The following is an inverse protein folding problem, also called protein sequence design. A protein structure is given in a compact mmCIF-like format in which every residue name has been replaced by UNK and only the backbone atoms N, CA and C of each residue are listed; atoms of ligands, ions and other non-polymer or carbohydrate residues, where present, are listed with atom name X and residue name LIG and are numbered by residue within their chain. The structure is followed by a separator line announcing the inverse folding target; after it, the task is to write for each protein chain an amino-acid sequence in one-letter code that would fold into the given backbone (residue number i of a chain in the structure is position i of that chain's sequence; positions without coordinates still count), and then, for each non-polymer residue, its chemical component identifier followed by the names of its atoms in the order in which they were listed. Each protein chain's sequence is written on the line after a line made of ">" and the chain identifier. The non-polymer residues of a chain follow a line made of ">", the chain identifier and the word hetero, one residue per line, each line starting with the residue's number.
data_IF_418254666283
#
_entry.id   IF_418254666283
#
_cell.length_a   1.000
_cell.length_b   1.000
_cell.length_c   1.000
_cell.angle_alpha   90.00
_cell.angle_beta   90.00
_cell.angle_gamma   90.00
#
_symmetry.space_group_name_H-M   'P 1'
#
loop_
_entity.id
_entity.type
_entity.pdbx_description
1 polymer ?
#
# COMPACT_ATOMS: atom_id res chain seq x y z
N UNK A 1 -18.32 -14.97 -21.48
CA UNK A 1 -17.73 -14.93 -22.56
C UNK A 1 -18.78 -15.09 -23.83
N UNK A 2 -19.38 -16.15 -24.21
CA UNK A 2 -20.44 -16.67 -25.26
C UNK A 2 -21.47 -15.97 -25.02
N UNK A 3 -22.33 -15.26 -24.01
CA UNK A 3 -23.36 -14.02 -23.81
C UNK A 3 -22.95 -13.07 -23.93
N UNK A 4 -21.66 -12.45 -23.84
CA UNK A 4 -21.24 -11.12 -23.73
C UNK A 4 -20.66 -11.18 -25.19
N UNK A 5 -20.31 -12.15 -26.43
CA UNK A 5 -19.69 -12.23 -27.64
C UNK A 5 -20.99 -12.25 -28.61
N UNK A 6 -21.77 -13.42 -28.21
CA UNK A 6 -23.27 -13.29 -28.95
C UNK A 6 -24.05 -12.53 -29.21
N UNK A 7 -23.77 -11.78 -27.95
CA UNK A 7 -25.19 -10.67 -27.22
C UNK A 7 -26.43 -11.43 -27.17
N UNK A 8 -25.99 -13.13 -26.48
CA UNK A 8 -27.46 -13.98 -25.60
C UNK A 8 -27.79 -12.95 -24.71
N UNK A 9 -29.28 -13.08 -24.75
CA UNK A 9 -30.70 -12.83 -23.84
C UNK A 9 -29.99 -13.33 -22.35
N UNK A 10 -29.84 -12.45 -21.33
CA UNK A 10 -30.14 -12.91 -19.91
C UNK A 10 -31.62 -13.71 -19.52
N UNK A 11 -31.21 -15.01 -18.97
CA UNK A 11 -32.21 -16.18 -18.13
C UNK A 11 -31.68 -16.29 -17.08
N UNK A 12 -32.27 -15.38 -15.86
CA UNK A 12 -31.57 -15.49 -14.23
C UNK A 12 -32.96 -16.30 -13.78
N UNK A 13 -32.67 -17.46 -13.05
CA UNK A 13 -33.89 -17.94 -12.07
C UNK A 13 -33.42 -18.06 -11.05
N UNK A 14 -32.33 -17.49 -10.50
CA UNK A 14 -31.67 -17.89 -9.19
C UNK A 14 -31.33 -16.89 -8.35
N UNK A 15 -32.32 -16.76 -6.90
CA UNK A 15 -32.17 -15.71 -6.16
C UNK A 15 -31.36 -15.60 -5.78
N UNK A 16 -30.62 -14.27 -4.83
CA UNK A 16 -29.37 -14.41 -3.68
C UNK A 16 -29.19 -15.03 -2.94
N UNK A 17 -30.80 -16.01 -2.07
CA UNK A 17 -30.54 -16.85 -1.26
C UNK A 17 -30.41 -18.03 -1.59
N UNK A 18 -29.85 -18.38 -3.21
CA UNK A 18 -30.01 -19.59 -3.77
C UNK A 18 -30.69 -20.44 -3.80
N UNK A 19 -32.18 -20.01 -4.39
CA UNK A 19 -33.61 -20.52 -4.43
C UNK A 19 -33.49 -19.94 -5.94
N UNK A 20 -35.01 -20.87 -6.76
CA UNK A 20 -35.30 -20.37 -7.60
C UNK A 20 -36.59 -19.50 -7.67
N UNK A 21 -36.50 -18.29 -8.72
CA UNK A 21 -37.41 -17.23 -8.48
C UNK A 21 -39.00 -17.73 -7.94
N UNK A 22 -39.81 -16.89 -7.57
CA UNK A 22 -41.41 -17.28 -7.01
C UNK A 22 -41.94 -16.93 -8.46
N UNK A 23 -41.87 -16.09 -8.77
CA UNK A 23 -42.32 -15.27 -10.06
C UNK A 23 -42.39 -15.96 -11.87
N UNK A 24 -42.71 -16.68 -12.23
CA UNK A 24 -42.53 -17.04 -13.65
C UNK A 24 -42.14 -16.21 -14.19
N UNK A 25 -40.96 -16.20 -15.27
CA UNK A 25 -40.21 -15.59 -16.10
C UNK A 25 -41.08 -15.83 -17.29
N UNK A 26 -41.37 -14.41 -18.08
CA UNK A 26 -41.97 -14.40 -19.12
C UNK A 26 -41.70 -15.42 -20.37
N UNK A 27 -40.47 -15.37 -20.48
CA UNK A 27 -39.55 -16.45 -21.43
C UNK A 27 -39.86 -17.77 -21.50
N UNK A 28 -41.17 -18.45 -20.29
CA UNK A 28 -41.36 -19.76 -19.99
C UNK A 28 -42.98 -19.54 -20.83
N UNK A 29 -42.86 -19.89 -21.79
CA UNK A 29 -44.01 -20.11 -22.87
C UNK A 29 -45.12 -21.02 -23.20
N UNK A 30 -44.88 -22.32 -23.28
CA UNK A 30 -44.81 -23.31 -23.24
C UNK A 30 -45.58 -24.18 -22.58
N UNK A 31 -46.29 -24.95 -22.30
CA UNK A 31 -47.10 -25.63 -21.34
C UNK A 31 -46.65 -26.24 -19.93
N UNK A 32 -45.50 -27.09 -21.15
CA UNK A 32 -44.32 -28.30 -20.34
C UNK A 32 -43.82 -27.47 -19.49
N UNK A 33 -42.99 -26.08 -19.52
CA UNK A 33 -42.11 -25.69 -18.91
C UNK A 33 -42.50 -24.65 -18.02
N UNK A 34 -43.76 -24.35 -18.29
CA UNK A 34 -44.70 -23.87 -16.84
C UNK A 34 -45.44 -24.91 -16.24
N UNK A 35 -45.67 -25.97 -16.29
CA UNK A 35 -45.86 -26.86 -15.13
C UNK A 35 -44.44 -27.10 -14.84
N UNK A 36 -43.14 -27.40 -14.91
CA UNK A 36 -42.03 -27.04 -15.25
C UNK A 36 -41.53 -26.74 -13.61
N UNK A 37 -41.90 -25.70 -14.70
CA UNK A 37 -41.46 -24.36 -13.26
C UNK A 37 -41.92 -24.46 -12.17
N UNK A 38 -43.93 -24.51 -12.40
CA UNK A 38 -44.11 -24.42 -10.57
C UNK A 38 -43.94 -25.92 -9.91
N UNK A 39 -43.21 -26.73 -10.61
CA UNK A 39 -42.37 -27.33 -9.44
C UNK A 39 -41.38 -27.15 -8.89
N UNK A 40 -40.81 -26.37 -9.45
CA UNK A 40 -39.81 -25.84 -8.72
C UNK A 40 -39.00 -24.47 -8.23
N UNK A 41 -40.56 -23.69 -8.49
CA UNK A 41 -40.10 -22.39 -7.82
C UNK A 41 -39.95 -22.64 -6.17
N UNK A 42 -38.99 -21.44 -5.87
CA UNK A 42 -39.02 -21.08 -4.46
C UNK A 42 -38.23 -22.65 -3.70
N UNK A 43 -37.80 -23.80 -4.39
CA UNK A 43 -36.91 -24.65 -4.27
C UNK A 43 -35.16 -24.03 -4.37
N UNK A 44 -34.42 -24.88 -3.25
CA UNK A 44 -33.07 -24.67 -3.63
C UNK A 44 -32.64 -25.36 -5.18
N UNK A 45 -31.40 -25.01 -5.42
CA UNK A 45 -30.90 -25.43 -6.94
C UNK A 45 -30.79 -27.07 -6.61
N UNK A 46 -30.17 -27.53 -5.45
CA UNK A 46 -29.98 -28.99 -5.29
C UNK A 46 -31.43 -30.03 -5.30
N UNK A 47 -32.94 -29.23 -4.97
CA UNK A 47 -34.19 -29.94 -5.34
C UNK A 47 -34.81 -29.64 -6.65
N UNK A 48 -34.16 -28.44 -7.15
CA UNK A 48 -34.99 -28.09 -8.12
C UNK A 48 -34.07 -28.98 -9.71
N UNK A 49 -32.44 -29.36 -9.49
CA UNK A 49 -32.22 -30.26 -10.29
C UNK A 49 -32.30 -31.41 -10.49
N UNK A 50 -33.15 -31.94 -9.59
CA UNK A 50 -33.60 -33.62 -8.86
C UNK A 50 -34.92 -33.04 -10.04
N UNK A 51 -35.58 -32.49 -9.63
CA UNK A 51 -37.12 -32.54 -10.66
C UNK A 51 -36.77 -32.01 -11.98
N UNK A 52 -35.71 -31.58 -12.39
CA UNK A 52 -35.37 -30.78 -14.24
C UNK A 52 -34.78 -32.48 -14.53
N UNK A 53 -34.16 -32.96 -13.78
CA UNK A 53 -33.60 -34.59 -14.60
C UNK A 53 -34.99 -35.30 -14.62
N UNK A 54 -35.66 -35.48 -13.23
CA UNK A 54 -36.53 -36.62 -13.75
C UNK A 54 -37.52 -36.13 -14.50
N UNK A 55 -37.82 -34.90 -15.09
CA UNK A 55 -38.96 -34.35 -16.13
C UNK A 55 -38.17 -34.45 -17.37
N UNK A 56 -36.59 -34.51 -17.78
CA UNK A 56 -35.81 -34.63 -18.57
C UNK A 56 -36.08 -36.20 -19.08
N UNK A 57 -35.81 -37.16 -18.46
CA UNK A 57 -35.93 -38.20 -18.23
C UNK A 57 -37.56 -38.67 -18.74
N UNK A 58 -38.75 -38.29 -18.14
CA UNK A 58 -39.83 -38.45 -18.67
C UNK A 58 -40.04 -37.82 -20.09
N UNK A 59 -39.90 -36.87 -20.91
CA UNK A 59 -39.97 -36.41 -22.23
C UNK A 59 -39.10 -37.54 -22.65
N UNK A 60 -38.08 -37.74 -22.53
CA UNK A 60 -37.14 -38.61 -23.30
C UNK A 60 -36.26 -37.34 -23.80
N UNK A 61 -35.50 -36.16 -23.27
CA UNK A 61 -34.35 -35.51 -23.69
C UNK A 61 -33.10 -35.46 -23.47
N UNK A 62 -32.95 -36.63 -22.22
CA UNK A 62 -31.71 -37.00 -21.56
C UNK A 62 -31.08 -37.87 -22.22
N UNK A 63 -30.19 -37.85 -22.78
CA UNK A 63 -29.35 -38.43 -23.37
C UNK A 63 -28.18 -39.32 -22.12
N UNK A 64 -28.50 -40.46 -21.65
CA UNK A 64 -28.12 -41.49 -20.36
C UNK A 64 -28.31 -40.64 -18.97
N UNK A 65 -27.36 -41.04 -18.32
CA UNK A 65 -27.81 -40.69 -16.75
C UNK A 65 -26.50 -40.06 -16.26
N UNK A 66 -27.17 -38.62 -15.92
CA UNK A 66 -26.25 -37.59 -14.65
C UNK A 66 -25.09 -38.15 -14.33
N UNK A 67 -23.77 -37.79 -14.62
CA UNK A 67 -22.59 -38.02 -13.73
C UNK A 67 -21.81 -37.06 -13.15
N UNK A 68 -21.69 -37.57 -12.08
CA UNK A 68 -21.06 -36.37 -10.96
C UNK A 68 -19.64 -36.12 -11.77
N UNK A 69 -19.33 -34.49 -11.45
CA UNK A 69 -18.35 -33.67 -12.11
C UNK A 69 -17.56 -33.15 -10.94
N UNK A 70 -16.33 -32.90 -11.17
CA UNK A 70 -15.72 -31.89 -9.93
C UNK A 70 -15.03 -31.09 -10.10
N UNK A 71 -15.15 -29.50 -9.70
CA UNK A 71 -14.72 -28.37 -10.45
C UNK A 71 -14.38 -27.94 -9.41
N UNK A 72 -13.61 -26.89 -9.41
CA UNK A 72 -12.99 -25.89 -8.23
C UNK A 72 -14.29 -24.72 -8.32
N UNK A 73 -14.63 -24.42 -7.23
CA UNK A 73 -15.67 -23.53 -7.19
C UNK A 73 -15.82 -22.74 -5.51
N UNK A 74 -16.35 -21.92 -5.27
CA UNK A 74 -16.62 -20.93 -4.18
C UNK A 74 -17.54 -21.20 -3.16
N UNK A 75 -16.67 -21.41 -1.81
CA UNK A 75 -17.48 -21.92 -1.00
C UNK A 75 -18.10 -20.33 0.07
N UNK A 76 -18.52 -20.48 0.68
CA UNK A 76 -19.25 -19.50 1.79
C UNK A 76 -18.34 -19.36 2.66
N UNK A 77 -18.07 -18.36 2.97
CA UNK A 77 -16.60 -18.10 3.98
C UNK A 77 -16.80 -18.55 5.42
N UNK A 78 -17.78 -18.98 6.28
CA UNK A 78 -18.12 -19.21 7.47
C UNK A 78 -19.29 -20.62 6.89
N UNK A 79 -19.46 -21.47 5.95
CA UNK A 79 -19.77 -23.01 6.06
C UNK A 79 -19.29 -23.95 4.79
N UNK A 80 -19.59 -24.58 4.80
CA UNK A 80 -19.16 -25.99 3.36
C UNK A 80 -19.91 -25.65 2.61
N UNK A 81 -21.21 -24.80 2.13
CA UNK A 81 -21.63 -24.85 0.89
C UNK A 81 -20.87 -24.01 0.06
N UNK A 82 -21.14 -24.96 -1.37
CA UNK A 82 -20.61 -24.04 -2.20
C UNK A 82 -21.77 -22.87 -2.77
N UNK A 83 -20.80 -21.47 -3.33
CA UNK A 83 -21.95 -20.41 -4.27
C UNK A 83 -22.42 -20.60 -5.13
N UNK A 84 -23.43 -20.29 -5.22
CA UNK A 84 -24.32 -20.16 -6.60
C UNK A 84 -24.06 -19.18 -7.45
N UNK A 85 -23.86 -18.90 -8.93
CA UNK A 85 -23.33 -17.86 -9.72
C UNK A 85 -25.04 -17.12 -9.62
N UNK A 86 -25.68 -16.14 -9.15
CA UNK A 86 -26.22 -15.06 -9.71
C UNK A 86 -26.06 -13.97 -10.09
N UNK A 87 -27.44 -13.12 -10.56
CA UNK A 87 -27.20 -12.18 -10.60
C UNK A 87 -27.75 -10.64 -9.99
N UNK A 88 -26.99 -9.50 -10.25
CA UNK A 88 -27.66 -8.83 -9.33
C UNK A 88 -26.89 -7.43 -9.53
N UNK A 89 -27.58 -6.03 -9.34
CA UNK A 89 -27.00 -5.00 -9.53
C UNK A 89 -25.69 -4.69 -9.11
N UNK A 90 -24.88 -3.69 -9.10
CA UNK A 90 -23.49 -3.83 -8.82
C UNK A 90 -23.03 -2.33 -9.32
N UNK A 91 -22.28 -1.46 -8.83
CA UNK A 91 -21.61 -0.07 -9.31
C UNK A 91 -20.37 -0.63 -9.85
N UNK A 92 -19.93 0.07 -10.78
CA UNK A 92 -18.93 -0.34 -11.10
C UNK A 92 -18.14 0.92 -12.01
N UNK A 93 -16.63 1.13 -11.61
CA UNK A 93 -15.98 2.06 -11.92
C UNK A 93 -14.64 1.92 -13.56
N UNK A 94 -14.97 3.11 -14.39
CA UNK A 94 -14.33 2.51 -15.49
C UNK A 94 -12.82 2.35 -14.85
N UNK A 95 -12.25 1.36 -15.55
CA UNK A 95 -10.34 1.03 -15.30
C UNK A 95 -10.03 0.89 -16.79
N UNK A 96 -10.54 0.91 -17.73
CA UNK A 96 -9.88 0.61 -19.13
C UNK A 96 -10.23 -1.16 -19.61
N UNK A 97 -10.95 -2.00 -18.94
CA UNK A 97 -11.55 -2.92 -19.17
C UNK A 97 -12.39 -3.05 -20.77
N UNK A 98 -13.49 -2.18 -20.62
CA UNK A 98 -14.16 -2.16 -21.69
C UNK A 98 -13.76 -0.65 -22.36
N UNK A 99 -13.39 0.55 -22.19
CA UNK A 99 -12.89 1.44 -22.67
C UNK A 99 -11.48 1.06 -23.19
N UNK A 100 -11.14 1.29 -24.38
CA UNK A 100 -9.84 0.92 -24.96
C UNK A 100 -9.08 2.14 -25.00
N UNK A 101 -9.77 3.58 -24.92
CA UNK A 101 -9.39 4.77 -25.39
C UNK A 101 -8.70 4.90 -23.60
N UNK A 102 -9.36 4.74 -22.63
CA UNK A 102 -8.49 4.73 -21.15
C UNK A 102 -7.20 3.85 -20.97
N UNK A 103 -7.77 2.66 -21.31
CA UNK A 103 -7.42 1.35 -21.32
C UNK A 103 -5.62 1.84 -21.86
N UNK A 104 -5.18 2.94 -23.08
CA UNK A 104 -4.08 2.82 -23.74
C UNK A 104 -3.91 4.34 -22.58
N UNK A 105 -4.08 5.24 -22.44
CA UNK A 105 -4.18 6.06 -21.57
C UNK A 105 -2.99 5.53 -20.11
N UNK A 106 -4.15 4.70 -20.01
CA UNK A 106 -3.16 4.00 -18.38
C UNK A 106 -1.86 3.46 -18.70
N UNK A 107 -2.14 2.83 -19.96
CA UNK A 107 -0.66 2.35 -20.32
C UNK A 107 0.82 3.31 -20.23
N UNK A 108 0.15 4.68 -20.88
CA UNK A 108 0.92 5.47 -20.78
C UNK A 108 1.53 5.65 -19.63
N UNK A 109 0.65 6.07 -18.81
CA UNK A 109 0.64 6.45 -17.28
C UNK A 109 1.62 5.72 -16.67
N UNK A 110 1.57 4.13 -17.29
CA UNK A 110 2.61 3.42 -16.46
C UNK A 110 4.02 3.35 -17.15
N UNK A 111 3.99 4.10 -17.78
CA UNK A 111 5.63 4.39 -18.68
C UNK A 111 6.20 5.97 -17.88
N UNK A 112 5.12 6.57 -17.70
CA UNK A 112 5.11 8.03 -17.07
C UNK A 112 5.95 8.01 -15.67
N UNK A 113 5.30 7.14 -14.80
CA UNK A 113 5.83 6.78 -13.55
C UNK A 113 7.27 5.92 -13.65
N UNK A 114 7.54 6.45 -12.62
CA UNK A 114 9.35 5.58 -11.95
C UNK A 114 8.92 5.01 -11.57
N UNK A 115 9.49 3.58 -11.83
CA UNK A 115 9.12 2.18 -10.74
C UNK A 115 10.96 1.77 -10.36
N UNK A 116 11.04 1.87 -9.24
CA UNK A 116 12.27 1.32 -8.78
C UNK A 116 11.59 0.11 -7.57
N UNK A 117 12.20 -1.11 -8.53
CA UNK A 117 13.08 -1.04 -9.51
C UNK A 117 11.99 -1.16 -11.00
N UNK A 118 12.66 -0.43 -11.48
CA UNK A 118 12.24 -0.20 -13.09
C UNK A 118 11.11 -1.77 -13.59
N UNK A 119 12.21 -2.94 -13.39
CA UNK A 119 11.18 -4.14 -13.93
C UNK A 119 10.03 -4.01 -12.99
N UNK A 120 9.59 -3.90 -12.30
CA UNK A 120 8.17 -4.04 -11.53
C UNK A 120 7.18 -3.07 -12.41
N UNK A 121 7.38 -2.44 -13.67
CA UNK A 121 6.42 -2.02 -14.55
C UNK A 121 5.72 -3.05 -15.26
N UNK A 122 6.37 -3.79 -15.52
CA UNK A 122 5.99 -4.94 -16.20
C UNK A 122 4.70 -5.79 -15.33
N UNK A 123 4.70 -5.59 -14.28
CA UNK A 123 3.82 -6.41 -13.62
C UNK A 123 2.32 -5.58 -13.83
N UNK A 124 2.97 -3.59 -14.09
CA UNK A 124 1.44 -3.21 -14.03
C UNK A 124 1.08 -3.26 -14.95
N UNK A 125 1.97 -2.97 -16.54
CA UNK A 125 1.42 -3.31 -17.84
C UNK A 125 0.70 -4.48 -17.82
N UNK A 126 1.03 -5.77 -17.69
CA UNK A 126 0.48 -6.85 -18.06
C UNK A 126 -0.76 -6.81 -16.91
N UNK A 127 -1.29 -6.22 -16.15
CA UNK A 127 -2.89 -6.26 -15.56
C UNK A 127 -3.18 -5.16 -16.43
N UNK A 128 -2.65 -4.27 -16.75
CA UNK A 128 -3.78 -2.98 -17.73
C UNK A 128 -4.12 -3.85 -19.23
N UNK A 129 -3.08 -4.58 -19.50
CA UNK A 129 -3.42 -5.22 -21.04
C UNK A 129 -4.59 -6.16 -20.67
N UNK A 130 -4.30 -7.13 -19.54
CA UNK A 130 -5.10 -8.17 -19.07
C UNK A 130 -6.96 -7.95 -18.45
N UNK A 131 -6.95 -6.20 -18.41
CA UNK A 131 -8.11 -6.19 -18.37
C UNK A 131 -9.54 -6.23 -19.09
N UNK A 132 -10.47 -7.07 -18.88
CA UNK A 132 -11.61 -7.63 -19.40
C UNK A 132 -12.96 -6.90 -19.20
N UNK A 133 -13.17 -6.38 -18.41
CA UNK A 133 -14.00 -5.49 -17.66
C UNK A 133 -14.22 -4.59 -16.88
N UNK A 134 -14.89 -3.86 -16.53
CA UNK A 134 -14.96 -2.49 -15.40
C UNK A 134 -14.61 -3.25 -14.07
N UNK A 135 -14.25 -2.39 -13.23
CA UNK A 135 -14.04 -2.67 -11.95
C UNK A 135 -15.14 -2.66 -10.83
N UNK A 136 -15.76 -3.70 -10.16
CA UNK A 136 -16.82 -3.49 -9.24
C UNK A 136 -16.52 -3.17 -7.97
N UNK A 137 -16.80 -2.06 -7.89
CA UNK A 137 -16.92 -1.35 -6.85
C UNK A 137 -17.91 -1.01 -5.14
N UNK A 138 -19.33 -2.09 -5.85
CA UNK A 138 -19.97 -2.47 -4.79
C UNK A 138 -19.87 -3.42 -3.87
N UNK A 139 -19.82 -3.17 -2.83
CA UNK A 139 -20.18 -4.59 -1.85
C UNK A 139 -21.61 -4.58 -0.82
N UNK A 140 -21.95 -5.71 -0.63
CA UNK A 140 -22.94 -5.63 0.31
C UNK A 140 -22.86 -6.59 1.74
N UNK A 141 -22.40 -5.61 2.36
CA UNK A 141 -21.79 -5.11 3.63
C UNK A 141 -22.65 -4.07 4.54
N UNK A 142 -22.49 -4.80 5.73
CA UNK A 142 -22.87 -3.39 6.69
C UNK A 142 -22.88 -2.01 6.80
N UNK A 143 -21.14 -2.39 7.11
CA UNK A 143 -20.21 -1.44 7.36
C UNK A 143 -18.82 -0.63 6.48
N UNK A 144 -19.25 0.44 6.25
CA UNK A 144 -18.40 0.73 4.59
C UNK A 144 -18.87 2.34 4.74
N UNK A 145 -17.68 2.72 3.32
CA UNK A 145 -18.29 3.92 2.93
C UNK A 145 -19.33 3.81 2.05
N UNK A 146 -20.82 4.64 2.21
CA UNK A 146 -21.99 4.20 1.00
C UNK A 146 -21.80 4.68 0.00
N UNK A 147 -22.26 4.62 -0.75
CA UNK A 147 -22.86 5.57 -1.92
C UNK A 147 -23.29 6.68 -1.51
N UNK A 148 -23.40 7.60 -1.99
CA UNK A 148 -24.15 8.47 -1.41
C UNK A 148 -24.71 9.27 -2.49
N UNK A 149 -25.97 8.19 -2.72
CA UNK A 149 -27.45 8.32 -3.58
C UNK A 149 -28.30 7.37 -3.12
N UNK A 150 -29.97 7.89 -3.76
CA UNK A 150 -30.98 7.18 -3.17
C UNK A 150 -31.34 6.94 -5.16
N UNK A 151 -32.68 5.71 -4.25
CA UNK A 151 -33.43 5.79 -5.90
C UNK A 151 -35.01 6.09 -5.52
N UNK A 152 -35.47 6.51 -6.75
CA UNK A 152 -37.32 6.65 -6.38
C UNK A 152 -37.32 5.93 -6.77
N UNK A 153 -39.03 5.93 -5.35
CA UNK A 153 -39.64 4.39 -6.20
C UNK A 153 -40.75 4.97 -6.67
N UNK A 154 -41.31 3.55 -7.51
CA UNK A 154 -42.49 4.04 -8.18
C UNK A 154 -43.82 3.46 -7.08
N UNK A 155 -44.94 3.45 -7.90
CA UNK A 155 -46.34 3.58 -7.15
C UNK A 155 -46.62 2.52 -6.28
N UNK A 156 -46.03 1.31 -6.83
CA UNK A 156 -46.19 0.06 -6.63
C UNK A 156 -44.60 -0.23 -5.21
N UNK A 157 -43.87 0.68 -5.39
CA UNK A 157 -42.58 0.54 -4.25
C UNK A 157 -41.41 0.06 -4.88
N UNK A 158 -41.44 -0.01 -6.12
CA UNK A 158 -40.60 -0.79 -6.84
C UNK A 158 -38.89 0.60 -7.20
N UNK A 159 -38.10 0.29 -7.27
CA UNK A 159 -36.95 1.70 -7.50
C UNK A 159 -36.28 1.39 -8.76
N UNK A 160 -36.78 2.58 -8.82
CA UNK A 160 -36.22 3.29 -10.11
C UNK A 160 -34.36 3.32 -10.54
N UNK A 161 -33.83 2.25 -10.85
CA UNK A 161 -32.28 2.11 -10.90
C UNK A 161 -31.64 3.11 -11.89
N UNK A 162 -32.36 3.24 -12.87
CA UNK A 162 -32.12 3.71 -13.81
C UNK A 162 -31.98 5.76 -14.00
N UNK A 163 -32.49 5.71 -12.59
CA UNK A 163 -32.91 6.96 -12.48
C UNK A 163 -32.35 7.15 -11.09
N UNK A 164 -31.42 7.26 -10.79
CA UNK A 164 -30.77 7.29 -9.25
C UNK A 164 -30.66 8.89 -9.06
N UNK A 165 -31.15 9.15 -7.75
CA UNK A 165 -31.06 10.52 -7.06
C UNK A 165 -29.65 11.30 -6.48
N UNK A 166 -28.96 11.78 -6.92
CA UNK A 166 -27.98 12.30 -6.38
C UNK A 166 -27.84 13.20 -5.87
N UNK A 167 -27.02 13.97 -4.76
CA UNK A 167 -26.72 15.12 -4.24
C UNK A 167 -26.04 16.07 -4.98
N UNK A 168 -26.14 17.41 -4.95
CA UNK A 168 -25.26 18.42 -5.58
C UNK A 168 -24.28 18.35 -4.48
N UNK A 169 -22.86 18.55 -5.23
CA UNK A 169 -21.56 18.89 -4.18
C UNK A 169 -21.49 19.95 -2.87
N UNK A 170 -22.36 20.85 -2.74
CA UNK A 170 -22.36 21.34 -1.93
C UNK A 170 -22.77 20.80 -0.34
N UNK A 171 -23.89 19.96 -0.86
CA UNK A 171 -24.56 19.53 0.36
C UNK A 171 -23.89 17.86 1.33
N UNK A 172 -22.79 17.48 0.41
CA UNK A 172 -21.58 16.44 0.45
C UNK A 172 -20.97 16.98 2.06
N UNK A 173 -20.39 16.37 2.89
CA UNK A 173 -20.36 14.68 2.67
C UNK A 173 -22.41 14.38 3.41
N UNK A 174 -22.39 13.11 2.88
CA UNK A 174 -23.68 12.75 2.91
C UNK A 174 -23.71 11.18 3.64
N UNK A 175 -24.77 11.02 4.23
CA UNK A 175 -25.66 9.34 4.57
C UNK A 175 -26.42 9.06 4.25
N UNK A 176 -26.65 8.25 2.88
CA UNK A 176 -27.91 8.10 2.80
C UNK A 176 -29.31 7.45 3.04
N UNK A 177 -28.86 6.65 4.49
CA UNK A 177 -29.15 6.00 5.46
C UNK A 177 -29.87 6.65 6.16
N UNK A 178 -29.31 7.67 6.40
CA UNK A 178 -29.94 9.05 7.30
C UNK A 178 -30.57 9.91 6.90
N UNK A 179 -29.74 10.24 5.38
CA UNK A 179 -29.63 11.84 4.63
C UNK A 179 -31.11 11.96 4.29
N UNK A 180 -32.01 12.74 3.51
CA UNK A 180 -32.93 12.47 3.00
C UNK A 180 -32.49 13.65 1.95
N UNK A 181 -33.03 13.17 0.15
CA UNK A 181 -32.91 13.67 -0.98
C UNK A 181 -33.68 15.09 -0.80
N UNK A 182 -33.24 16.06 -2.18
CA UNK A 182 -34.19 16.96 -2.11
C UNK A 182 -35.04 17.29 -2.73
N UNK A 183 -36.47 17.54 -2.21
CA UNK A 183 -37.71 17.52 -2.94
C UNK A 183 -38.36 16.52 -2.04
N UNK A 184 -38.06 15.42 -1.22
CA UNK A 184 -38.45 14.42 -0.38
C UNK A 184 -38.76 14.89 1.25
N UNK A 185 -39.32 13.68 1.87
CA UNK A 185 -39.17 13.86 3.42
C UNK A 185 -38.66 12.72 4.18
N UNK A 186 -38.72 12.75 5.40
CA UNK A 186 -38.05 10.80 5.92
C UNK A 186 -39.45 10.25 5.62
N UNK A 187 -40.80 10.79 6.15
CA UNK A 187 -41.77 10.04 5.83
C UNK A 187 -42.13 9.51 4.58
N UNK A 188 -41.47 9.50 3.45
CA UNK A 188 -41.48 8.71 2.44
C UNK A 188 -40.37 7.98 2.15
N UNK A 189 -39.28 7.94 2.72
CA UNK A 189 -38.44 6.73 2.85
C UNK A 189 -39.04 5.38 3.07
N UNK A 190 -38.80 4.62 1.96
CA UNK A 190 -39.20 3.41 1.69
C UNK A 190 -40.62 2.87 1.39
N UNK A 191 -41.13 4.22 1.40
CA UNK A 191 -42.45 3.99 0.58
C UNK A 191 -43.25 4.28 -0.31
N UNK A 192 -44.36 3.98 -1.08
CA UNK A 192 -44.16 3.86 -2.31
C UNK A 192 -44.74 5.60 -3.11
N UNK A 193 -43.97 5.58 -4.28
CA UNK A 193 -43.89 7.21 -4.72
C UNK A 193 -42.62 7.97 -3.61
N UNK A 194 -41.95 7.48 -3.03
CA UNK A 194 -41.67 7.88 -2.24
C UNK A 194 -39.33 7.82 -3.06
N UNK A 195 -38.58 7.22 -1.78
CA UNK A 195 -37.37 7.35 -2.21
C UNK A 195 -36.35 5.89 -1.21
N UNK A 196 -35.76 5.38 -1.42
CA UNK A 196 -34.68 4.40 -0.80
C UNK A 196 -33.67 4.59 -1.19
N UNK A 197 -32.63 4.57 0.19
CA UNK A 197 -31.19 4.85 -0.26
C UNK A 197 -30.26 3.51 -0.98
N UNK A 198 -29.11 3.44 -1.50
CA UNK A 198 -28.69 2.76 -1.84
C UNK A 198 -28.15 1.93 -0.95
N UNK A 199 -28.22 0.39 -0.64
CA UNK A 199 -27.84 -0.39 0.69
C UNK A 199 -26.79 -1.27 0.33
N UNK A 200 -25.89 -0.83 -0.94
CA UNK A 200 -24.64 -1.39 -0.80
C UNK A 200 -23.27 -0.22 -0.51
N UNK A 201 -22.56 -0.22 0.24
CA UNK A 201 -21.19 -0.06 0.46
C UNK A 201 -20.11 -0.06 -0.63
N UNK A 202 -18.95 1.27 -0.64
CA UNK A 202 -18.35 0.99 -1.54
C UNK A 202 -16.65 0.37 -1.17
N UNK A 203 -16.29 -0.48 -1.83
CA UNK A 203 -14.77 -1.28 -1.76
C UNK A 203 -14.20 -0.12 -1.19
N UNK A 204 -13.31 -0.89 0.24
CA UNK A 204 -12.17 -0.34 0.45
C UNK A 204 -11.14 -0.01 -0.34
N UNK A 205 -10.82 -0.90 -1.90
CA UNK A 205 -9.42 -0.20 -2.49
C UNK A 205 -10.27 1.17 -3.24
N UNK A 206 -12.10 1.29 -3.29
CA UNK A 206 -12.68 2.29 -4.30
C UNK A 206 -11.87 3.53 -3.42
N UNK A 207 -12.35 3.62 -2.20
CA UNK A 207 -11.63 4.91 -1.32
C UNK A 207 -10.50 5.18 -1.22
N UNK A 208 -9.89 3.85 -0.85
CA UNK A 208 -8.10 3.75 -0.92
C UNK A 208 -7.66 4.47 -1.82
N UNK A 209 -8.07 4.80 -2.93
CA UNK A 209 -8.00 4.78 -4.13
C UNK A 209 -7.60 6.67 -4.72
N UNK A 210 -8.05 7.05 -3.72
CA UNK A 210 -8.17 8.56 -3.26
C UNK A 210 -7.88 9.60 -3.00
N UNK A 211 -6.62 8.65 -1.86
CA UNK A 211 -5.45 8.61 -0.65
C UNK A 211 -4.74 9.78 -0.97
N UNK A 212 -4.33 10.31 -2.01
CA UNK A 212 -3.37 11.19 -2.60
C UNK A 212 -3.88 12.50 -2.45
N UNK A 213 -4.99 12.30 -3.15
CA UNK A 213 -6.35 13.33 -3.17
C UNK A 213 -6.31 13.69 -1.91
N UNK A 214 -6.59 13.13 -1.14
CA UNK A 214 -7.76 13.45 0.58
C UNK A 214 -6.52 13.60 1.67
N UNK A 215 -5.47 13.56 1.27
CA UNK A 215 -4.25 13.78 2.38
C UNK A 215 -3.46 14.78 1.98
N UNK A 216 -4.34 15.75 0.45
CA UNK A 216 -3.96 17.01 -0.13
C UNK A 216 -4.81 18.20 -0.12
N UNK A 217 -5.77 17.25 0.25
CA UNK A 217 -6.81 18.86 0.42
C UNK A 217 -7.77 18.95 -0.51
N UNK A 218 -8.08 17.96 -1.37
CA UNK A 218 -8.49 17.88 -2.44
C UNK A 218 -10.17 17.74 -2.20
N UNK A 219 -10.71 19.30 -3.19
CA UNK A 219 -12.26 19.06 -2.67
C UNK A 219 -12.84 19.95 -1.36
N UNK A 220 -11.86 19.86 -0.20
CA UNK A 220 -11.87 20.63 0.92
C UNK A 220 -11.98 21.95 0.30
N UNK A 221 -12.87 22.60 1.43
CA UNK A 221 -12.96 24.07 1.39
C UNK A 221 -12.13 24.59 1.81
N UNK A 222 -11.45 25.74 1.11
CA UNK A 222 -10.63 26.74 1.99
C UNK A 222 -9.45 26.92 1.37
N UNK A 223 -8.98 28.35 1.27
CA UNK A 223 -7.70 28.53 0.30
C UNK A 223 -6.50 27.54 0.64
N UNK A 224 -6.52 27.46 2.26
CA UNK A 224 -5.38 26.98 2.63
C UNK A 224 -5.14 25.32 2.46
N UNK A 225 -6.52 24.58 1.63
CA UNK A 225 -6.35 23.13 1.24
C UNK A 225 -6.28 23.65 -0.33
N UNK A 226 -6.79 24.34 -1.02
CA UNK A 226 -6.35 24.51 -2.41
C UNK A 226 -5.23 24.76 -2.91
N UNK A 227 -4.53 25.30 -1.81
CA UNK A 227 -2.64 26.03 -1.92
C UNK A 227 -1.95 24.65 -1.41
N UNK A 228 -2.38 23.73 -0.75
CA UNK A 228 -1.71 22.28 -0.18
C UNK A 228 -1.87 21.48 -1.13
N UNK A 229 -3.43 21.42 -1.49
CA UNK A 229 -3.08 20.20 -3.24
C UNK A 229 -2.40 20.96 -4.17
N UNK A 230 -2.96 22.22 -4.51
CA UNK A 230 -1.90 22.78 -5.47
C UNK A 230 -0.31 22.79 -5.61
N UNK A 231 0.64 22.93 -3.88
CA UNK A 231 1.92 22.72 -3.88
C UNK A 231 1.99 20.56 -3.69
N UNK A 232 1.62 19.95 -3.34
CA UNK A 232 1.72 18.67 -2.88
C UNK A 232 1.13 17.42 -4.14
N UNK A 233 0.33 17.82 -4.94
CA UNK A 233 -0.68 17.13 -5.89
C UNK A 233 0.27 17.17 -7.30
N UNK A 234 0.31 16.21 -8.23
CA UNK A 234 1.09 15.08 -7.70
C UNK A 234 2.03 15.13 -6.79
N UNK A 235 1.97 14.19 -5.86
CA UNK A 235 3.04 13.33 -4.92
C UNK A 235 4.41 13.19 -5.58
N UNK A 236 5.05 13.11 -4.64
CA UNK A 236 6.68 13.05 -5.08
C UNK A 236 6.99 11.35 -5.08
N UNK A 237 6.29 10.59 -4.01
CA UNK A 237 6.91 9.16 -4.26
C UNK A 237 5.88 8.21 -3.28
N UNK A 238 5.70 7.02 -3.97
CA UNK A 238 4.40 5.93 -3.34
C UNK A 238 5.22 4.77 -2.78
N UNK A 239 5.92 4.61 -1.83
CA UNK A 239 5.99 2.96 -1.13
C UNK A 239 5.06 2.19 -0.90
N UNK A 240 5.20 1.18 -1.11
CA UNK A 240 4.26 -0.25 -1.24
C UNK A 240 4.86 -1.09 -1.29
N UNK A 241 4.01 -2.42 -1.38
CA UNK A 241 4.77 -3.96 -1.48
C UNK A 241 4.14 -4.21 -2.78
N UNK A 242 4.75 -5.15 -3.62
CA UNK A 242 4.47 -5.71 -4.78
C UNK A 242 3.28 -6.17 -4.87
N UNK A 243 2.55 -7.25 -3.62
CA UNK A 243 1.17 -7.39 -3.99
C UNK A 243 -0.06 -6.73 -4.18
N UNK A 244 -0.03 -5.40 -4.01
CA UNK A 244 -0.84 -4.39 -4.43
C UNK A 244 -0.95 -3.54 -5.41
N UNK A 245 0.46 -3.94 -6.53
CA UNK A 245 0.53 -3.11 -7.97
C UNK A 245 -1.12 -3.37 -8.68
N UNK A 246 -1.95 -4.92 -8.54
CA UNK A 246 -3.10 -5.03 -9.23
C UNK A 246 -4.40 -4.16 -8.41
N UNK A 247 -4.05 -3.52 -7.11
CA UNK A 247 -5.37 -3.04 -6.48
C UNK A 247 -4.96 -1.69 -6.40
N UNK A 248 -4.38 -1.40 -5.63
CA UNK A 248 -3.88 0.24 -4.50
C UNK A 248 -2.90 0.90 -5.88
N UNK A 249 -1.90 0.60 -6.34
CA UNK A 249 -1.05 1.31 -7.78
C UNK A 249 -1.82 1.37 -8.86
N UNK A 250 -2.70 0.19 -8.91
CA UNK A 250 -3.54 0.33 -10.11
C UNK A 250 -4.37 1.30 -10.31
N UNK A 251 -5.34 1.27 -9.16
CA UNK A 251 -6.81 1.60 -8.76
C UNK A 251 -6.55 3.49 -8.39
N UNK A 252 -5.20 3.75 -7.78
CA UNK A 252 -4.68 4.92 -7.53
C UNK A 252 -4.64 5.74 -8.70
N UNK A 253 -3.89 5.12 -9.53
CA UNK A 253 -3.39 5.91 -11.04
C UNK A 253 -4.42 6.09 -11.83
N UNK A 254 -5.44 4.82 -11.85
CA UNK A 254 -6.57 4.90 -12.89
C UNK A 254 -7.88 6.23 -12.07
N UNK A 255 -7.99 6.38 -11.04
CA UNK A 255 -8.91 7.46 -10.28
C UNK A 255 -8.08 9.26 -10.65
N UNK A 256 -6.56 9.17 -10.63
CA UNK A 256 -6.16 10.48 -10.57
C UNK A 256 -6.40 11.00 -12.41
N UNK A 257 -5.88 9.32 -12.84
CA UNK A 257 -6.27 9.47 -14.35
C UNK A 257 -7.73 10.43 -14.99
N UNK A 258 -8.60 9.99 -14.12
CA UNK A 258 -10.12 9.79 -14.53
C UNK A 258 -10.42 11.98 -13.53
N UNK A 259 -10.19 12.21 -12.52
CA UNK A 259 -10.33 13.06 -11.60
C UNK A 259 -9.83 14.40 -12.47
N UNK A 260 -8.18 13.85 -12.76
CA UNK A 260 -7.28 14.91 -12.68
C UNK A 260 -6.23 14.87 -14.19
N UNK A 261 -6.17 13.75 -14.70
CA UNK A 261 -5.76 13.61 -15.90
C UNK A 261 -4.29 13.44 -16.06
N UNK A 262 -3.75 13.10 -14.72
CA UNK A 262 -2.27 12.99 -14.03
C UNK A 262 -1.75 12.10 -13.55
N UNK A 263 -0.87 11.49 -13.40
CA UNK A 263 -0.21 10.96 -12.32
C UNK A 263 -0.55 11.16 -10.92
N UNK A 264 -0.68 10.22 -9.96
CA UNK A 264 -0.92 10.53 -8.52
C UNK A 264 0.20 10.55 -7.87
N UNK A 265 1.34 10.41 -8.41
CA UNK A 265 3.00 10.25 -7.90
C UNK A 265 3.75 10.28 -8.81
N UNK A 266 4.92 10.56 -8.81
CA UNK A 266 5.87 10.78 -10.05
C UNK A 266 6.90 9.11 -9.48
N UNK A 267 6.95 8.73 -8.22
CA UNK A 267 7.86 7.66 -8.19
C UNK A 267 6.95 6.50 -7.55
N UNK A 268 7.24 5.70 -7.29
CA UNK A 268 6.50 4.07 -7.07
C UNK A 268 7.83 3.24 -6.47
N UNK A 269 8.11 3.05 -4.84
CA UNK A 269 9.14 2.27 -4.80
C UNK A 269 8.61 1.11 -4.46
N UNK A 270 8.86 -0.19 -4.89
CA UNK A 270 8.15 -1.61 -4.35
C UNK A 270 9.00 -2.88 -3.74
N UNK A 271 8.18 -2.94 -2.66
CA UNK A 271 9.11 -3.82 -1.89
C UNK A 271 8.47 -5.43 -2.18
N UNK A 272 8.77 -6.38 -1.89
CA UNK A 272 8.92 -7.56 -1.48
C UNK A 272 8.03 -8.44 -0.54
N UNK A 273 7.97 -9.80 -0.22
CA UNK A 273 7.02 -9.91 0.35
C UNK A 273 8.16 -10.20 1.67
N UNK A 274 7.50 -10.28 2.99
CA UNK A 274 8.32 -10.25 4.17
C UNK A 274 8.17 -11.88 4.39
N UNK A 275 8.95 -12.75 4.42
CA UNK A 275 9.30 -14.11 4.89
C UNK A 275 9.50 -14.54 5.96
N UNK A 276 9.03 -15.96 6.50
CA UNK A 276 9.48 -16.67 7.71
C UNK A 276 10.33 -17.03 7.92
N UNK A 277 11.42 -17.28 8.92
CA UNK A 277 12.65 -18.05 8.91
C UNK A 277 12.94 -18.95 8.00
N UNK A 278 11.91 -19.52 7.60
CA UNK A 278 11.74 -20.87 6.56
C UNK A 278 11.38 -20.81 5.10
N UNK A 279 11.63 -19.08 4.59
CA UNK A 279 11.71 -18.72 3.81
C UNK A 279 10.09 -18.91 2.68
N UNK A 280 8.92 -18.66 3.85
CA UNK A 280 7.71 -19.07 3.57
C UNK A 280 6.96 -17.63 3.69
N UNK A 281 5.88 -17.86 2.83
CA UNK A 281 5.06 -15.85 2.90
C UNK A 281 4.52 -16.47 4.57
N UNK A 282 4.22 -15.58 5.23
CA UNK A 282 3.89 -15.06 5.75
C UNK A 282 2.09 -14.64 6.43
N UNK A 283 1.20 -15.74 6.38
CA UNK A 283 -0.21 -15.38 7.12
C UNK A 283 -0.90 -16.01 8.27
N UNK A 284 -1.87 -14.95 8.54
CA UNK A 284 -2.59 -15.31 9.64
C UNK A 284 -3.60 -16.71 9.58
N UNK A 285 -3.70 -17.72 8.86
CA UNK A 285 -4.35 -18.64 8.45
C UNK A 285 -3.45 -19.64 8.91
N UNK A 286 -2.31 -19.51 8.46
CA UNK A 286 -0.68 -20.45 8.53
C UNK A 286 -0.18 -20.54 9.79
N UNK A 287 -0.60 -19.31 10.80
CA UNK A 287 0.08 -19.10 12.25
C UNK A 287 1.65 -18.96 12.18
N UNK A 288 2.04 -18.38 11.22
CA UNK A 288 3.59 -17.92 10.89
C UNK A 288 4.10 -16.63 11.17
N UNK A 289 2.70 -15.90 11.41
CA UNK A 289 3.00 -14.57 11.16
C UNK A 289 3.94 -14.06 12.57
N UNK A 290 4.87 -13.54 11.92
CA UNK A 290 5.76 -12.66 13.52
C UNK A 290 5.05 -10.93 13.34
N UNK A 291 4.81 -10.48 14.34
CA UNK A 291 4.38 -9.30 15.28
C UNK A 291 5.47 -8.74 15.20
N UNK A 292 5.33 -7.33 14.79
CA UNK A 292 6.87 -6.19 15.12
C UNK A 292 6.94 -6.29 16.75
N UNK A 293 6.24 -6.49 17.54
CA UNK A 293 6.51 -5.64 19.04
C UNK A 293 7.50 -6.93 19.94
N UNK A 294 7.40 -8.10 19.91
CA UNK A 294 8.63 -9.03 20.28
C UNK A 294 10.16 -8.85 19.64
N UNK A 295 9.85 -8.32 18.56
CA UNK A 295 11.34 -8.06 18.09
C UNK A 295 11.58 -6.87 18.56
N UNK A 296 11.11 -5.62 18.57
CA UNK A 296 11.24 -4.36 19.19
C UNK A 296 11.63 -4.50 20.33
N UNK A 297 10.57 -5.36 21.69
CA UNK A 297 10.91 -5.28 22.73
C UNK A 297 12.71 -6.09 23.42
N UNK A 298 12.85 -7.47 22.27
CA UNK A 298 14.19 -7.74 22.33
C UNK A 298 14.86 -7.06 21.69
N UNK A 299 14.94 -6.31 20.86
CA UNK A 299 16.44 -5.99 20.15
C UNK A 299 16.29 -4.36 20.02
N UNK A 300 15.03 -3.78 20.12
CA UNK A 300 15.22 -2.31 20.15
C UNK A 300 14.92 -1.98 18.75
N UNK A 301 13.79 -0.78 18.85
CA UNK A 301 13.30 0.10 17.49
C UNK A 301 14.97 0.00 16.40
N UNK A 302 15.57 0.34 16.56
CA UNK A 302 16.87 0.78 15.50
C UNK A 302 17.55 -0.86 15.00
N UNK A 303 17.32 -1.91 15.99
CA UNK A 303 17.58 -3.13 15.48
C UNK A 303 16.70 -3.68 14.43
N UNK A 304 15.49 -3.21 15.02
CA UNK A 304 14.33 -3.70 13.52
C UNK A 304 14.05 -2.89 12.30
N UNK A 305 14.57 -1.54 12.42
CA UNK A 305 14.44 -0.75 11.30
C UNK A 305 16.01 -1.03 10.43
N UNK A 306 17.05 -1.24 10.94
CA UNK A 306 18.30 -1.59 10.17
C UNK A 306 17.42 -2.86 8.99
N UNK A 307 17.16 -3.66 9.90
CA UNK A 307 16.81 -5.15 9.28
C UNK A 307 16.04 -4.52 8.14
N UNK A 308 15.05 -3.90 8.73
CA UNK A 308 14.02 -3.73 7.34
C UNK A 308 14.65 -2.76 6.35
N UNK A 309 15.45 -1.97 6.63
CA UNK A 309 15.77 -0.97 5.71
C UNK A 309 16.49 -1.78 4.80
N UNK A 310 17.96 -2.91 5.13
CA UNK A 310 18.75 -3.74 4.47
C UNK A 310 17.87 -4.70 3.30
N UNK A 311 16.40 -4.52 3.42
CA UNK A 311 15.88 -5.26 2.48
C UNK A 311 16.20 -4.24 0.69
N UNK A 312 15.90 -5.09 -0.22
CA UNK A 312 16.64 -4.69 -1.63
C UNK A 312 15.09 -4.21 -2.20
N UNK A 313 14.54 -3.45 -2.77
CA UNK A 313 13.03 -3.16 -3.44
C UNK A 313 13.39 -4.38 -4.34
N UNK A 314 11.85 -4.87 -5.05
CA UNK A 314 11.47 -5.90 -5.55
C UNK A 314 11.62 -7.29 -5.17
N UNK A 315 12.50 -7.35 -4.24
CA UNK A 315 12.85 -8.86 -3.87
C UNK A 315 12.34 -8.98 -2.55
N UNK A 316 11.94 -10.49 -2.23
CA UNK A 316 11.39 -10.76 -0.71
C UNK A 316 12.56 -10.61 0.24
N UNK A 317 12.15 -10.17 1.39
CA UNK A 317 13.19 -10.36 2.27
C UNK A 317 13.06 -11.21 3.78
N UNK A 318 13.91 -12.00 4.10
CA UNK A 318 13.38 -13.02 5.17
C UNK A 318 13.36 -12.55 6.28
N UNK A 319 12.65 -12.96 7.52
CA UNK A 319 12.53 -12.51 8.94
C UNK A 319 14.15 -13.19 9.85
N UNK A 320 15.07 -12.28 10.34
CA UNK A 320 16.40 -12.34 10.23
C UNK A 320 16.82 -11.31 11.55
N UNK A 321 16.73 -12.42 12.79
CA UNK A 321 17.58 -11.89 13.86
C UNK A 321 18.99 -11.48 14.10
N UNK A 322 19.78 -11.96 13.05
CA UNK A 322 20.82 -12.21 13.25
C UNK A 322 21.26 -10.63 12.62
N UNK A 323 20.31 -10.30 11.42
CA UNK A 323 20.75 -8.81 11.04
C UNK A 323 20.14 -7.54 11.81
N UNK A 324 19.11 -7.75 13.05
CA UNK A 324 18.67 -7.05 13.61
C UNK A 324 19.74 -6.80 14.99
N UNK A 325 20.58 -8.16 15.05
CA UNK A 325 21.85 -7.93 16.16
C UNK A 325 22.89 -7.32 15.70
N UNK A 326 23.11 -7.20 14.32
CA UNK A 326 24.02 -6.15 13.69
C UNK A 326 23.47 -4.99 14.17
N UNK A 327 22.31 -4.64 13.80
CA UNK A 327 21.73 -3.19 13.78
C UNK A 327 22.07 -2.42 15.23
N UNK A 328 21.20 -3.56 16.30
CA UNK A 328 21.80 -3.13 17.54
C UNK A 328 22.88 -2.79 18.20
N UNK A 329 24.21 -3.49 17.49
CA UNK A 329 25.72 -3.35 17.89
C UNK A 329 26.17 -2.13 17.02
N UNK A 330 25.61 -1.69 15.81
CA UNK A 330 25.88 -0.57 15.38
C UNK A 330 25.41 0.76 15.97
N UNK A 331 23.91 0.83 16.35
CA UNK A 331 23.86 1.68 17.46
C UNK A 331 24.30 1.75 18.50
N UNK A 332 24.71 1.13 19.51
CA UNK A 332 25.55 0.88 20.53
C UNK A 332 26.83 2.08 20.05
N UNK A 333 27.45 1.08 19.10
CA UNK A 333 29.02 1.42 18.57
C UNK A 333 29.07 3.50 18.50
N UNK A 334 27.81 3.42 17.68
CA UNK A 334 27.55 4.97 17.28
C UNK A 334 27.55 6.15 18.92
N UNK A 335 26.61 5.25 19.20
CA UNK A 335 26.59 5.86 20.59
C UNK A 335 27.99 6.70 21.42
N UNK A 336 28.03 4.98 21.66
CA UNK A 336 29.84 5.10 22.39
C UNK A 336 31.11 5.92 21.74
N UNK A 337 30.66 5.46 20.49
CA UNK A 337 31.82 6.60 19.40
C UNK A 337 31.49 8.23 19.68
N UNK A 338 30.05 8.39 19.70
CA UNK A 338 29.87 9.79 19.62
C UNK A 338 30.07 10.24 20.80
N UNK A 339 29.92 9.82 22.39
CA UNK A 339 30.00 10.23 23.67
C UNK A 339 31.68 10.15 24.06
N UNK A 340 32.40 8.92 23.33
CA UNK A 340 33.88 9.27 23.43
C UNK A 340 34.49 10.71 22.80
N UNK A 341 33.80 10.98 21.72
CA UNK A 341 34.52 12.08 20.96
C UNK A 341 34.28 13.57 21.83
N UNK A 342 32.88 13.80 22.03
CA UNK A 342 32.17 14.92 22.77
C UNK A 342 32.78 14.74 24.63
N UNK A 343 33.42 13.65 25.26
CA UNK A 343 34.10 13.38 26.01
C UNK A 343 35.97 14.02 26.03
N UNK A 344 36.59 14.03 25.08
CA UNK A 344 37.68 14.57 24.67
C UNK A 344 37.84 16.43 24.76
N UNK A 345 38.60 17.00 26.26
CA UNK A 345 38.32 18.10 25.96
C UNK A 345 37.25 19.02 26.84
N UNK A 346 37.22 17.88 27.67
CA UNK A 346 36.36 18.57 28.64
C UNK A 346 36.86 18.72 30.02
N UNK A 347 37.95 18.11 30.22
CA UNK A 347 38.62 18.31 31.76
C UNK A 347 39.20 19.63 31.66
N UNK A 348 39.63 20.42 30.68
CA UNK A 348 39.95 21.56 30.30
C UNK A 348 38.74 22.94 30.89
N UNK A 349 37.91 22.83 32.67
CA UNK A 349 37.19 23.96 33.03
C UNK A 349 37.46 24.84 32.72
N UNK A 350 38.18 25.31 31.72
CA UNK A 350 38.37 27.05 31.22
C UNK A 350 37.69 27.27 29.87
N UNK A 351 37.68 27.04 29.19
CA UNK A 351 37.14 26.95 27.86
C UNK A 351 35.84 26.47 27.58
N UNK A 352 34.93 27.74 27.94
CA UNK A 352 33.22 27.15 27.57
C UNK A 352 33.00 27.05 26.90
N UNK A 353 32.40 25.73 26.95
CA UNK A 353 31.35 24.95 26.19
C UNK A 353 29.98 25.68 26.52
N UNK A 354 29.50 26.78 26.52
CA UNK A 354 27.99 27.21 27.30
C UNK A 354 27.17 26.23 26.36
N UNK A 355 26.30 26.36 27.69
CA UNK A 355 24.98 25.31 27.15
C UNK A 355 23.48 25.78 26.02
N UNK A 356 24.02 25.29 24.81
CA UNK A 356 23.20 25.68 23.68
C UNK A 356 24.47 25.18 22.85
N UNK A 357 25.79 25.78 22.86
CA UNK A 357 26.25 25.73 21.84
C UNK A 357 26.34 24.74 20.79
N UNK A 358 26.18 24.49 19.48
CA UNK A 358 26.34 23.45 18.69
C UNK A 358 28.12 23.64 18.18
N UNK A 359 28.67 22.68 18.34
CA UNK A 359 30.28 23.33 18.26
C UNK A 359 30.65 23.37 17.26
N UNK A 360 30.83 24.36 16.45
CA UNK A 360 31.38 24.56 15.59
C UNK A 360 32.44 23.99 14.60
N UNK A 361 32.91 22.88 14.75
CA UNK A 361 34.12 22.25 13.65
C UNK A 361 34.18 22.99 12.63
N UNK A 362 35.28 24.15 12.45
CA UNK A 362 35.64 24.38 10.91
C UNK A 362 36.51 23.11 10.26
N UNK A 363 36.23 23.13 9.46
CA UNK A 363 37.05 22.24 8.06
C UNK A 363 38.28 22.96 7.66
N UNK A 364 38.99 24.21 7.84
CA UNK A 364 40.26 24.94 7.75
C UNK A 364 40.84 24.33 9.27
N UNK A 365 40.74 23.93 10.29
CA UNK A 365 40.92 23.52 11.88
C UNK A 365 41.83 22.35 11.55
N UNK A 366 41.66 21.15 10.42
CA UNK A 366 41.74 19.89 10.00
C UNK A 366 43.06 19.53 9.52
N UNK A 367 44.09 19.86 9.73
CA UNK A 367 45.70 20.32 9.34
C UNK A 367 46.29 19.48 9.56
N UNK A 368 46.36 18.01 9.68
CA UNK A 368 47.16 16.83 9.77
C UNK A 368 46.21 16.46 8.84
N UNK A 369 47.81 15.50 8.10
CA UNK A 369 47.34 14.64 6.36
C UNK A 369 46.47 13.66 7.41
N UNK A 370 46.52 12.55 7.94
CA UNK A 370 45.36 11.57 8.69
C UNK A 370 44.39 11.97 8.94
N UNK A 371 44.07 13.03 9.24
CA UNK A 371 42.86 13.84 9.70
C UNK A 371 42.21 14.29 8.37
N UNK A 372 42.82 14.91 7.16
CA UNK A 372 42.78 15.38 5.97
C UNK A 372 42.09 14.20 5.21
N UNK A 373 42.84 12.86 5.07
CA UNK A 373 42.26 11.47 4.50
C UNK A 373 41.70 11.26 4.65
N UNK A 374 41.03 11.27 6.39
CA UNK A 374 40.28 10.81 7.21
C UNK A 374 38.81 11.74 6.44
N UNK A 375 38.68 12.90 6.37
CA UNK A 375 37.39 13.63 6.14
C UNK A 375 37.51 13.42 4.85
N UNK A 376 38.49 13.46 3.35
CA UNK A 376 38.42 13.21 2.21
C UNK A 376 37.69 11.81 1.95
N UNK A 377 38.02 10.59 2.85
CA UNK A 377 37.20 9.17 2.67
C UNK A 377 35.94 9.89 3.12
N UNK A 378 35.46 10.61 4.44
CA UNK A 378 33.92 10.88 4.47
C UNK A 378 33.40 11.40 3.63
N UNK A 379 34.18 12.47 2.37
CA UNK A 379 33.34 13.25 1.49
C UNK A 379 33.00 12.14 0.53
N UNK A 380 33.48 11.14 0.45
CA UNK A 380 33.43 10.40 -0.91
C UNK A 380 32.05 9.43 -0.17
N UNK A 381 32.03 8.94 1.24
CA UNK A 381 31.15 8.14 1.27
C UNK A 381 29.44 8.77 1.65
N UNK A 382 29.88 10.43 2.04
CA UNK A 382 28.48 11.20 1.87
C UNK A 382 28.41 11.02 0.21
N UNK A 383 28.87 11.38 -0.52
CA UNK A 383 28.90 11.44 -1.93
C UNK A 383 28.08 10.14 -2.12
N UNK A 384 28.40 9.11 -2.39
CA UNK A 384 28.30 7.50 -2.31
C UNK A 384 26.66 7.40 -1.84
N UNK A 385 26.71 7.85 -0.71
CA UNK A 385 25.40 7.24 -0.15
C UNK A 385 24.07 8.28 -0.42
N UNK A 386 24.83 9.48 -0.62
CA UNK A 386 23.78 10.34 -1.41
C UNK A 386 23.12 10.10 -2.81
N UNK A 387 24.46 9.38 -3.63
CA UNK A 387 23.90 8.96 -5.04
C UNK A 387 23.05 7.88 -4.80
N UNK A 388 23.24 6.61 -3.75
CA UNK A 388 22.39 5.90 -3.43
C UNK A 388 20.84 5.74 -2.89
N UNK A 389 20.51 7.05 -2.25
CA UNK A 389 19.62 7.49 -1.76
C UNK A 389 18.67 8.14 -2.98
N UNK A 390 19.05 9.23 -3.26
CA UNK A 390 18.48 9.65 -4.59
C UNK A 390 18.31 8.46 -5.81
N UNK A 391 18.62 7.92 -5.90
CA UNK A 391 18.31 6.27 -6.68
C UNK A 391 16.93 5.89 -6.17
N UNK A 392 16.77 5.84 -4.48
CA UNK A 392 15.73 4.85 -4.30
C UNK A 392 16.51 3.17 -3.72
N UNK A 393 18.19 3.42 -3.99
CA UNK A 393 18.58 2.13 -3.50
C UNK A 393 19.02 2.39 -1.92
N UNK A 394 18.37 2.80 -1.21
CA UNK A 394 18.13 2.53 0.38
C UNK A 394 19.01 1.82 1.07
N UNK A 395 18.88 0.14 0.55
CA UNK A 395 19.71 -0.92 1.11
C UNK A 395 21.05 -0.83 0.89
N UNK A 396 21.88 -0.14 -0.46
CA UNK A 396 23.32 0.07 -0.52
C UNK A 396 23.63 1.02 0.60
N UNK A 397 22.55 2.27 0.67
CA UNK A 397 23.40 3.54 1.33
C UNK A 397 24.28 3.15 2.77
N UNK A 398 23.41 2.29 3.79
CA UNK A 398 23.73 1.61 5.52
C UNK A 398 24.93 0.79 4.70
N UNK A 399 25.05 0.47 3.55
CA UNK A 399 26.80 -0.80 3.57
C UNK A 399 27.93 0.21 3.06
N UNK A 400 27.73 1.36 2.80
CA UNK A 400 29.02 1.85 2.30
C UNK A 400 28.97 2.86 3.79
N UNK A 401 28.13 3.49 4.52
CA UNK A 401 28.21 4.08 5.28
C UNK A 401 28.82 3.30 6.88
N UNK A 402 28.53 2.02 6.94
CA UNK A 402 28.90 0.94 8.15
C UNK A 402 30.40 0.66 7.40
N UNK A 403 30.70 0.16 6.10
CA UNK A 403 31.63 -0.11 5.97
C UNK A 403 32.99 0.66 6.37
N UNK A 404 32.65 2.13 6.30
CA UNK A 404 33.34 3.34 6.51
C UNK A 404 33.44 3.62 7.94
N UNK A 405 32.72 3.22 9.04
CA UNK A 405 31.95 4.04 10.15
C UNK A 405 33.11 2.84 11.08
N UNK A 406 33.16 1.31 10.94
CA UNK A 406 33.98 0.35 11.26
C UNK A 406 35.19 0.84 11.29
N UNK A 407 35.74 1.30 10.06
CA UNK A 407 37.12 1.23 9.57
C UNK A 407 37.38 2.58 10.52
N UNK A 408 36.69 4.16 10.87
CA UNK A 408 36.16 5.11 11.38
C UNK A 408 36.72 4.78 12.63
N UNK A 409 36.00 4.07 13.66
CA UNK A 409 35.96 3.31 15.02
C UNK A 409 37.17 2.69 15.09
N UNK A 410 37.70 1.41 14.34
CA UNK A 410 38.76 0.64 14.63
C UNK A 410 39.75 0.86 14.24
N UNK A 411 39.97 1.57 13.21
CA UNK A 411 41.74 2.05 12.80
C UNK A 411 41.91 3.82 12.97
N UNK A 412 40.81 4.61 12.77
CA UNK A 412 41.08 5.95 12.74
C UNK A 412 40.96 6.67 14.02
N UNK A 413 40.11 6.28 14.50
CA UNK A 413 40.13 7.00 16.60
C UNK A 413 41.60 6.46 17.09
N UNK A 414 41.12 4.96 17.20
CA UNK A 414 42.68 4.48 17.86
C UNK A 414 43.85 4.90 17.40
N UNK A 415 44.20 5.77 15.82
CA UNK A 415 45.28 6.09 15.86
C UNK A 415 45.56 7.58 15.62
N UNK A 416 44.17 8.17 16.29
CA UNK A 416 44.45 9.72 16.65
C UNK A 416 44.24 10.06 18.36
N UNK A 417 43.29 8.91 19.02
CA UNK A 417 43.39 9.16 20.23
C UNK A 417 44.20 10.11 21.00
N UNK A 418 45.77 9.37 21.29
CA UNK A 418 46.78 10.29 22.03
C UNK A 418 46.79 11.14 21.66
N UNK A 419 46.57 11.64 20.42
CA UNK A 419 46.76 13.52 20.05
C UNK A 419 45.60 13.98 19.99
N UNK A 420 44.55 13.54 20.53
CA UNK A 420 42.85 14.14 20.25
C UNK A 420 42.70 14.32 22.12
N UNK A 421 43.62 13.94 22.64
CA UNK A 421 43.95 13.66 24.22
C UNK A 421 44.84 14.58 24.70
N UNK A 422 45.71 14.99 23.67
CA UNK A 422 47.08 15.87 23.93
C UNK A 422 48.34 15.48 24.68
N UNK A 423 48.20 14.12 25.30
CA UNK A 423 49.06 13.13 25.61
C UNK A 423 50.13 12.60 24.64
N UNK A 424 51.35 12.74 25.07
CA UNK A 424 52.82 11.90 24.28
C UNK A 424 52.60 11.00 23.85
N UNK A 425 52.77 10.72 22.59
CA UNK A 425 53.25 9.45 21.83
C UNK A 425 54.54 8.26 22.37
N UNK A 426 54.35 7.14 22.14
CA UNK A 426 55.14 6.16 22.33
C UNK A 426 56.40 6.00 22.33
N UNK A 427 56.67 7.46 21.35
CA UNK A 427 58.76 7.69 21.23
C UNK A 427 58.63 9.16 21.93
N UNK A 428 57.32 10.06 22.84
CA UNK A 428 57.67 10.82 23.93
C UNK A 428 57.51 12.42 23.23
N UNK A 429 56.67 12.46 22.27
CA UNK A 429 57.02 13.70 22.00
C UNK A 429 54.99 14.09 21.75
N UNK A 430 54.86 15.05 22.62
CA UNK A 430 53.47 15.80 23.04
C UNK A 430 53.28 16.18 21.68
N UNK A 431 51.83 16.31 21.24
CA UNK A 431 51.30 16.87 19.83
C UNK A 431 50.95 18.67 20.41
N UNK A 432 51.49 19.43 19.20
CA UNK A 432 50.87 20.69 19.40
C UNK A 432 49.63 20.77 19.29
N UNK A 433 49.03 22.41 19.79
CA UNK A 433 47.65 22.64 20.11
C UNK A 433 47.22 22.49 19.04
N UNK A 434 47.91 22.65 17.98
CA UNK A 434 47.04 22.97 16.15
C UNK A 434 46.76 21.30 16.18
N UNK A 435 47.55 20.37 16.10
CA UNK A 435 47.32 19.28 16.16
C UNK A 435 46.48 18.54 16.67
N UNK A 436 46.93 18.63 17.93
CA UNK A 436 44.74 18.50 18.67
C UNK A 436 43.59 19.14 18.39
N UNK A 437 43.57 20.20 17.98
CA UNK A 437 42.50 20.58 17.70
C UNK A 437 41.97 20.07 16.02
N UNK A 438 43.28 19.45 15.22
CA UNK A 438 43.00 18.88 13.49
C UNK A 438 42.38 17.76 14.39
N UNK A 439 42.60 16.58 15.35
CA UNK A 439 42.11 15.59 15.83
C UNK A 439 40.46 15.51 16.27
N UNK A 440 40.72 16.25 16.96
CA UNK A 440 39.42 16.87 17.36
C UNK A 440 38.35 17.39 16.60
N UNK A 441 38.46 18.23 15.56
CA UNK A 441 37.63 19.05 14.47
C UNK A 441 37.29 17.53 14.22
N UNK A 442 38.33 16.88 13.18
CA UNK A 442 37.84 15.72 12.49
C UNK A 442 37.31 14.34 13.21
N UNK A 443 37.06 14.42 14.65
CA UNK A 443 36.41 13.38 15.12
C UNK A 443 35.15 13.26 15.48
N UNK A 444 35.19 15.23 15.83
CA UNK A 444 33.92 15.61 15.88
C UNK A 444 32.79 15.55 14.11
N UNK A 445 33.08 16.07 13.35
CA UNK A 445 33.08 16.01 12.03
C UNK A 445 32.84 15.02 11.61
N UNK A 446 33.48 13.96 11.52
CA UNK A 446 33.22 12.37 10.93
C UNK A 446 31.96 11.71 11.38
N UNK A 447 32.36 11.97 13.01
CA UNK A 447 30.65 11.28 14.15
C UNK A 447 29.53 11.90 13.57
N UNK A 448 29.48 13.80 13.25
CA UNK A 448 28.14 14.52 13.23
C UNK A 448 27.59 13.79 11.47
N UNK A 449 28.43 13.36 11.18
CA UNK A 449 28.18 12.83 9.19
C UNK A 449 27.97 11.65 9.56
N UNK A 450 28.53 11.00 10.44
CA UNK A 450 28.14 9.27 10.36
C UNK A 450 26.57 9.63 10.92
N UNK A 451 26.29 10.55 12.08
CA UNK A 451 24.66 10.46 12.79
C UNK A 451 24.04 10.95 11.71
N UNK A 452 24.58 12.05 11.24
CA UNK A 452 23.57 12.47 9.81
C UNK A 452 23.38 11.32 8.77
N UNK A 453 23.84 10.77 8.71
CA UNK A 453 23.78 9.60 7.15
C UNK A 453 22.86 8.33 8.04
N UNK A 454 23.32 8.38 8.79
CA UNK A 454 22.47 6.83 9.56
C UNK A 454 21.21 7.34 10.14
N UNK A 455 21.10 8.60 10.50
CA UNK A 455 19.26 9.12 10.96
C UNK A 455 18.00 8.19 10.56
N UNK A 456 17.96 8.27 8.87
CA UNK A 456 17.27 7.97 8.30
C UNK A 456 17.31 6.03 8.57
N UNK A 457 17.68 5.53 9.74
CA UNK A 457 18.12 4.14 9.82
C UNK A 457 17.81 3.84 11.17
N UNK A 458 18.73 4.69 11.96
CA UNK A 458 18.77 4.80 13.21
C UNK A 458 18.20 5.93 14.13
N UNK A 459 16.77 5.99 13.82
CA UNK A 459 16.84 7.57 14.57
C UNK A 459 16.88 7.88 15.90
#
# INVERSE_FOLDING_TARGET
>A
EWWRDLHLPLRSIIQRNGRIVMDMPDWITDDAGKELFEQIEGKTTFSARKIVVDALRESGDMDGDPKPTTRMTNFYEKGDKPLEIVTSRQWYLQNGGTNKALNAKLIERGKELNFHPDFMRVRYENWVHGLNGDWLISRQRFFGVPFPLWYPLNADGEPDYENPITPSEDVLPIDPTTDVPAGYTEEQRNQPGGFMAEPDIMDTWATSSLTPQIVTGWGEPGEDNEALFAATFPMDLRPQGQDIIRTWLFSTIDRAQLENDCLPWANATLSGWILDPDHKKMSKSKGNVVVPNEPIEKYGADAVRYWAASARLGLDATYDEGQMKIGRRLAIKLLNATKFALAIGREDEQHHVTQGATATWRPQDVTEPLDRAAMAKMSLVVKQATDYLNNYEHSKAPEVIENYFWQFCDDYIELVKNRAYGTADATGNTPSETAVLSARTALGMGLDAFARLLAPYLP
#
